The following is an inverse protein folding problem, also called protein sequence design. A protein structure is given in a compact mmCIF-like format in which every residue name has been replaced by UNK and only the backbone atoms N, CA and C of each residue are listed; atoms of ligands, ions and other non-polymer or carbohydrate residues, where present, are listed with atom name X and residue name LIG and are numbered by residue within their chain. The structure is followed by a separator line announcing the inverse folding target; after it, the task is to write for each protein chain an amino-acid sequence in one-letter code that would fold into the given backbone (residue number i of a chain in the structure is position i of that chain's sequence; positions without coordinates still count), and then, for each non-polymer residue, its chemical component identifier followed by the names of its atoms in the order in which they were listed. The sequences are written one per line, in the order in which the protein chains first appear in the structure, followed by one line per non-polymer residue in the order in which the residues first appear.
data_IF_262411191973
#
_entry.id   IF_262411191973
#
_cell.length_a   1.000
_cell.length_b   1.000
_cell.length_c   1.000
_cell.angle_alpha   90.00
_cell.angle_beta   90.00
_cell.angle_gamma   90.00
#
_symmetry.space_group_name_H-M   'P 1'
#
loop_
_entity.id
_entity.type
_entity.pdbx_description
1 polymer ?
#
# COMPACT_ATOMS: atom_id res chain seq x y z
N UNK A 1 5.00 -23.60 -23.19
CA UNK A 1 3.45 -23.32 -22.71
C UNK A 1 2.56 -23.31 -23.20
N UNK A 2 1.34 -23.83 -23.19
CA UNK A 2 0.38 -24.28 -24.34
C UNK A 2 -0.36 -22.88 -24.09
N UNK A 3 -1.76 -22.80 -25.16
CA UNK A 3 -2.45 -21.77 -25.14
C UNK A 3 -3.25 -21.45 -24.11
N UNK A 4 -4.03 -22.98 -23.58
CA UNK A 4 -4.50 -23.16 -22.51
C UNK A 4 -4.07 -22.45 -20.92
N UNK A 5 -2.88 -23.27 -20.64
CA UNK A 5 -2.24 -22.74 -19.77
C UNK A 5 -1.89 -20.92 -19.25
N UNK A 6 -1.81 -20.35 -20.45
CA UNK A 6 -1.77 -18.58 -20.79
C UNK A 6 -2.71 -18.31 -20.29
N UNK A 7 -4.03 -18.81 -20.69
CA UNK A 7 -5.17 -18.39 -20.44
C UNK A 7 -5.47 -18.38 -19.43
N UNK A 8 -5.00 -19.41 -18.40
CA UNK A 8 -5.59 -20.18 -17.56
C UNK A 8 -4.68 -19.15 -16.03
N UNK A 9 -3.08 -18.68 -16.70
CA UNK A 9 -3.05 -17.74 -15.72
C UNK A 9 -3.43 -16.07 -15.65
N UNK A 10 -4.02 -15.80 -16.64
CA UNK A 10 -4.51 -14.61 -17.16
C UNK A 10 -5.86 -14.44 -16.14
N UNK A 11 -6.40 -15.13 -16.39
CA UNK A 11 -7.58 -15.56 -15.85
C UNK A 11 -7.81 -15.62 -14.08
N UNK A 12 -6.59 -16.12 -13.48
CA UNK A 12 -6.53 -16.27 -12.10
C UNK A 12 -5.66 -14.79 -12.08
N UNK A 13 -4.95 -14.10 -12.57
CA UNK A 13 -4.43 -12.76 -12.23
C UNK A 13 -5.80 -11.94 -12.04
N UNK A 14 -6.67 -11.49 -12.86
CA UNK A 14 -7.62 -10.66 -13.37
C UNK A 14 -8.33 -11.34 -12.08
N UNK A 15 -8.60 -12.85 -11.57
CA UNK A 15 -9.42 -12.96 -10.35
C UNK A 15 -8.89 -12.31 -9.24
N UNK A 16 -7.67 -12.43 -8.92
CA UNK A 16 -6.69 -12.01 -7.61
C UNK A 16 -6.94 -10.56 -7.66
N UNK A 17 -6.65 -9.48 -8.84
CA UNK A 17 -6.99 -8.37 -9.13
C UNK A 17 -8.08 -7.72 -8.59
N UNK A 18 -9.29 -8.30 -8.58
CA UNK A 18 -10.28 -8.38 -8.87
C UNK A 18 -10.91 -8.38 -7.18
N UNK A 19 -10.73 -9.59 -6.71
CA UNK A 19 -10.84 -9.60 -5.43
C UNK A 19 -10.00 -8.88 -4.18
N UNK A 20 -8.82 -8.83 -4.69
CA UNK A 20 -7.97 -7.78 -3.61
C UNK A 20 -8.16 -6.39 -3.74
N UNK A 21 -8.91 -5.76 -5.04
CA UNK A 21 -9.05 -4.77 -5.45
C UNK A 21 -10.80 -4.26 -4.71
N UNK A 22 -11.68 -5.13 -4.46
CA UNK A 22 -12.80 -5.40 -3.37
C UNK A 22 -12.64 -5.43 -2.13
N UNK A 23 -11.64 -6.18 -1.39
CA UNK A 23 -11.05 -5.85 -0.24
C UNK A 23 -10.73 -4.27 -0.56
N UNK A 24 -9.83 -3.41 -0.91
CA UNK A 24 -9.04 -2.11 -0.87
C UNK A 24 -10.47 -1.72 -0.64
N UNK A 25 -11.49 -1.43 -1.42
CA UNK A 25 -12.88 -0.52 -1.40
C UNK A 25 -13.25 -0.58 0.13
N UNK A 26 -13.79 -1.92 0.04
CA UNK A 26 -14.02 -2.52 1.62
C UNK A 26 -13.57 -1.90 2.91
N UNK A 27 -11.81 -1.54 2.80
CA UNK A 27 -11.13 -0.97 3.49
C UNK A 27 -11.62 0.24 3.63
N UNK A 28 -11.05 0.82 2.68
CA UNK A 28 -11.47 2.39 2.35
C UNK A 28 -13.04 2.84 2.57
N UNK A 29 -13.55 2.11 2.83
CA UNK A 29 -15.47 2.72 2.72
C UNK A 29 -15.87 2.31 4.63
N UNK A 30 -14.45 1.54 4.93
CA UNK A 30 -15.06 1.36 6.32
C UNK A 30 -14.19 1.56 7.38
N UNK A 31 -14.15 1.81 8.97
CA UNK A 31 -13.27 2.31 9.58
C UNK A 31 -12.45 1.35 10.15
N UNK A 32 -12.71 0.28 9.24
CA UNK A 32 -11.38 -0.73 9.14
C UNK A 32 -10.26 -0.69 8.57
N UNK A 33 -10.19 -0.27 7.42
CA UNK A 33 -9.18 0.87 6.36
C UNK A 33 -8.36 1.68 7.71
N UNK A 34 -8.44 2.10 8.97
CA UNK A 34 -7.62 2.91 10.04
C UNK A 34 -8.22 2.20 11.31
N UNK A 35 -6.61 1.42 11.42
CA UNK A 35 -6.94 1.01 13.00
C UNK A 35 -6.20 2.04 13.79
N UNK A 36 -7.36 2.15 14.56
CA UNK A 36 -6.66 3.61 15.83
C UNK A 36 -5.62 2.41 16.66
N UNK A 37 -4.39 3.06 16.74
CA UNK A 37 -3.66 2.78 17.85
C UNK A 37 -3.57 3.96 18.77
N UNK A 38 -4.54 4.19 19.87
CA UNK A 38 -4.12 5.34 20.88
C UNK A 38 -4.41 6.85 19.79
N UNK A 39 -3.10 7.17 19.91
CA UNK A 39 -3.19 8.59 19.27
C UNK A 39 -2.54 8.39 17.83
N UNK A 40 -2.52 7.46 17.40
CA UNK A 40 -1.98 6.77 15.76
C UNK A 40 -2.74 6.31 14.95
N UNK A 41 -2.86 6.90 14.19
CA UNK A 41 -3.79 5.60 12.86
C UNK A 41 -2.96 4.82 12.20
N UNK A 42 -3.45 3.21 12.57
CA UNK A 42 -2.24 2.58 11.20
C UNK A 42 -3.26 1.85 9.97
N UNK A 43 -2.75 2.43 8.82
CA UNK A 43 -3.32 2.66 7.65
C UNK A 43 -3.00 0.46 6.99
N UNK A 44 -4.56 0.22 6.59
CA UNK A 44 -4.52 -1.04 6.05
C UNK A 44 -4.65 -1.54 4.81
N UNK A 45 -5.17 -0.20 4.23
CA UNK A 45 -5.54 -0.11 3.11
C UNK A 45 -5.10 -0.62 2.10
N UNK A 46 -3.12 -0.45 2.55
CA UNK A 46 -2.59 -0.89 0.94
C UNK A 46 -1.63 -2.53 1.20
N UNK A 47 -2.49 -3.27 2.07
CA UNK A 47 -2.09 -4.32 2.63
C UNK A 47 -3.00 -5.67 0.89
N UNK A 48 -3.64 -4.85 0.59
CA UNK A 48 -4.28 -5.59 -0.57
C UNK A 48 -3.16 -5.53 -2.02
N UNK A 49 -2.95 -4.50 -2.02
CA UNK A 49 -1.82 -4.10 -3.14
C UNK A 49 -0.28 -4.98 -2.79
N UNK A 50 0.03 -4.56 -2.15
CA UNK A 50 1.48 -5.54 -1.58
C UNK A 50 1.14 -7.06 -1.68
N UNK A 51 0.28 -7.57 -1.26
CA UNK A 51 -0.27 -8.84 -1.41
C UNK A 51 -0.43 -9.35 -2.87
N UNK A 52 -1.52 -8.38 -3.39
CA UNK A 52 -1.34 -8.68 -4.77
C UNK A 52 -0.09 -8.99 -5.83
N UNK A 53 1.41 -7.72 -5.04
CA UNK A 53 2.05 -7.72 -6.12
C UNK A 53 3.18 -8.58 -5.32
N UNK A 54 3.33 -9.36 -4.48
CA UNK A 54 3.91 -10.87 -4.00
C UNK A 54 3.36 -11.81 -4.70
N UNK A 55 2.02 -11.75 -4.60
CA UNK A 55 1.44 -13.52 -5.55
C UNK A 55 1.64 -13.35 -7.33
N UNK A 56 1.14 -12.35 -7.84
CA UNK A 56 1.00 -12.32 -9.01
C UNK A 56 1.59 -11.08 -10.24
N UNK A 57 2.58 -10.21 -9.00
CA UNK A 57 3.70 -9.75 -9.87
C UNK A 57 2.68 -7.90 -9.76
N UNK A 58 4.05 -7.16 -10.23
CA UNK A 58 4.34 -5.86 -10.27
C UNK A 58 2.81 -4.88 -10.85
N UNK A 59 2.58 -5.71 -12.39
CA UNK A 59 0.98 -5.14 -12.75
C UNK A 59 0.22 -5.38 -11.86
N UNK A 60 -0.22 -6.19 -11.53
CA UNK A 60 -1.63 -7.07 -10.44
C UNK A 60 -1.43 -6.25 -9.25
N UNK A 61 -0.59 -5.73 -8.16
CA UNK A 61 -0.41 -4.68 -7.13
C UNK A 61 -0.34 -3.35 -7.22
N UNK A 62 0.24 -2.62 -8.57
CA UNK A 62 -0.12 -1.99 -9.15
C UNK A 62 -1.74 -1.14 -9.43
N UNK A 63 -2.30 -2.11 -10.57
CA UNK A 63 -3.90 -1.94 -10.53
C UNK A 63 -4.27 -1.67 -9.63
N UNK A 64 -4.06 -2.96 -8.10
CA UNK A 64 -5.06 -2.83 -7.02
C UNK A 64 -4.36 -1.16 -6.11
N UNK A 65 -2.92 -0.95 -6.36
CA UNK A 65 -2.76 0.42 -5.75
C UNK A 65 -3.66 1.94 -6.57
N UNK A 66 -4.13 0.99 -7.92
CA UNK A 66 -4.70 2.36 -8.32
C UNK A 66 -5.82 2.23 -7.87
N UNK A 67 -6.44 1.05 -7.59
CA UNK A 67 -7.82 1.47 -6.92
C UNK A 67 -7.87 1.77 -5.71
N UNK A 68 -7.15 1.25 -5.00
CA UNK A 68 -6.88 2.36 -3.30
C UNK A 68 -6.60 3.73 -4.01
N UNK A 69 -5.95 3.88 -4.77
CA UNK A 69 -5.38 5.46 -4.74
C UNK A 69 -6.97 6.08 -5.37
N UNK A 70 -7.64 5.44 -5.91
CA UNK A 70 -8.92 6.29 -6.49
C UNK A 70 -9.73 6.46 -5.84
N UNK A 71 -10.18 5.34 -4.48
CA UNK A 71 -10.71 5.02 -3.16
C UNK A 71 -10.23 6.43 -2.18
N UNK A 72 -9.08 6.58 -2.18
CA UNK A 72 -8.98 7.77 -0.94
C UNK A 72 -8.87 9.03 -2.01
N UNK A 73 -8.82 9.36 -3.50
CA UNK A 73 -9.56 10.50 -4.09
C UNK A 73 -10.73 10.76 -3.79
N UNK A 74 -11.67 9.47 -4.33
CA UNK A 74 -12.86 9.48 -3.54
C UNK A 74 -13.31 10.37 -2.65
N UNK A 75 -12.47 9.90 -1.17
CA UNK A 75 -13.17 10.45 -0.08
C UNK A 75 -12.43 11.44 0.12
N UNK A 76 -11.33 12.20 -0.65
CA UNK A 76 -10.77 13.33 -0.44
C UNK A 76 -12.24 14.80 -0.74
N UNK A 77 -13.00 13.94 -2.28
CA UNK A 77 -14.02 14.80 -2.73
C UNK A 77 -15.02 15.18 -2.02
N UNK A 78 -15.49 13.57 -1.46
CA UNK A 78 -17.03 13.51 -0.13
C UNK A 78 -16.39 13.74 0.90
N UNK A 79 -15.84 13.72 1.53
CA UNK A 79 -14.99 14.26 2.83
C UNK A 79 -14.85 15.52 3.33
N UNK A 80 -15.19 16.53 4.43
CA UNK A 80 -15.10 17.48 5.10
C UNK A 80 -13.71 17.35 5.78
N UNK A 81 -12.79 16.79 5.52
CA UNK A 81 -11.43 16.89 5.86
C UNK A 81 -10.81 17.84 5.84
N UNK A 82 -10.14 18.68 6.56
CA UNK A 82 -9.01 19.76 6.23
C UNK A 82 -8.00 19.31 5.42
N UNK A 83 -7.84 18.18 5.14
CA UNK A 83 -6.57 18.05 4.47
C UNK A 83 -6.85 17.42 2.85
N UNK A 84 -8.19 17.29 2.72
CA UNK A 84 -9.00 17.08 1.38
C UNK A 84 -8.98 17.59 0.12
N UNK A 85 -8.24 19.42 0.45
CA UNK A 85 -7.67 19.94 -0.83
C UNK A 85 -6.10 19.25 -1.25
N UNK A 86 -5.48 18.72 -0.23
CA UNK A 86 -4.14 17.92 -0.62
C UNK A 86 -4.61 17.01 -1.37
N UNK A 87 -5.34 16.21 -0.60
CA UNK A 87 -5.71 14.80 -1.16
C UNK A 87 -6.69 14.68 -2.70
N UNK A 88 -7.29 16.08 -2.92
CA UNK A 88 -7.61 15.67 -4.16
C UNK A 88 -6.38 16.07 -5.40
N UNK A 89 -5.54 15.76 -4.91
CA UNK A 89 -4.34 16.11 -6.38
C UNK A 89 -3.93 14.43 -6.61
N UNK A 90 -4.41 14.29 -7.58
CA UNK A 90 -4.07 12.57 -8.25
C UNK A 90 -2.68 12.25 -8.18
N UNK A 91 -1.87 13.22 -7.95
CA UNK A 91 0.03 12.96 -7.49
C UNK A 91 -0.10 12.75 -6.28
N UNK A 92 -0.72 13.10 -5.25
CA UNK A 92 -0.57 13.03 -3.17
C UNK A 92 -1.54 11.44 -3.53
N UNK A 93 -2.69 11.30 -4.43
CA UNK A 93 -3.34 10.23 -4.19
C UNK A 93 -3.40 8.80 -4.76
N UNK A 94 -2.92 8.75 -5.75
CA UNK A 94 -2.84 7.97 -6.72
C UNK A 94 -1.22 7.56 -6.81
N UNK A 95 -0.49 7.86 -7.35
CA UNK A 95 1.06 7.93 -7.82
C UNK A 95 1.51 7.33 -6.44
N UNK A 96 1.65 7.11 -5.43
CA UNK A 96 2.32 6.86 -4.52
C UNK A 96 1.79 5.58 -4.18
N UNK A 97 0.43 5.41 -4.54
CA UNK A 97 -0.25 4.03 -4.55
C UNK A 97 -0.10 2.99 -5.76
N UNK A 98 -0.11 3.50 -6.54
CA UNK A 98 0.58 2.12 -8.15
C UNK A 98 1.92 2.18 -7.65
N UNK A 99 2.78 2.76 -7.15
CA UNK A 99 4.31 2.53 -6.99
C UNK A 99 4.32 1.55 -5.93
N UNK A 100 3.67 1.45 -5.23
CA UNK A 100 3.44 -0.13 -4.16
C UNK A 100 3.68 -1.33 -4.84
N UNK A 101 2.86 -1.45 -6.11
CA UNK A 101 2.94 -2.77 -6.48
C UNK A 101 4.36 -2.86 -7.11
N UNK A 102 5.25 -2.13 -8.03
CA UNK A 102 6.62 -2.43 -8.25
C UNK A 102 7.71 -2.53 -7.28
N UNK A 103 7.40 -1.89 -6.10
CA UNK A 103 8.89 -1.18 -5.02
C UNK A 103 8.41 -2.96 -4.33
N UNK A 104 7.32 -3.40 -3.75
CA UNK A 104 6.91 -4.70 -3.17
C UNK A 104 7.51 -5.90 -4.01
N UNK A 105 7.01 -5.89 -4.81
CA UNK A 105 7.76 -7.15 -6.19
C UNK A 105 9.21 -6.72 -6.16
N UNK A 106 9.77 -5.83 -6.59
CA UNK A 106 11.51 -5.95 -6.64
C UNK A 106 12.06 -5.90 -5.26
N UNK A 107 11.43 -5.83 -4.53
CA UNK A 107 12.15 -5.60 -3.07
C UNK A 107 12.41 -6.91 -2.54
N UNK A 108 10.95 -7.78 -2.95
CA UNK A 108 10.60 -9.03 -2.44
C UNK A 108 11.26 -10.24 -3.56
N UNK A 109 11.50 -10.04 -4.72
CA UNK A 109 12.16 -10.19 -5.52
C UNK A 109 13.89 -10.26 -5.79
N UNK A 110 14.19 -9.63 -4.96
CA UNK A 110 15.46 -8.85 -4.72
C UNK A 110 16.26 -9.66 -3.64
N UNK A 111 14.92 -10.15 -2.70
CA UNK A 111 15.47 -10.45 -1.24
C UNK A 111 15.40 -11.95 -1.41
N UNK A 112 14.50 -12.25 -2.29
CA UNK A 112 14.38 -13.49 -2.73
C UNK A 112 15.49 -14.59 -3.08
N UNK A 113 15.81 -13.92 -4.37
CA UNK A 113 17.60 -14.50 -5.14
C UNK A 113 18.67 -14.22 -3.42
N UNK A 114 19.12 -13.46 -3.24
CA UNK A 114 19.71 -13.22 -1.92
C UNK A 114 19.87 -13.71 -0.55
N UNK A 115 18.64 -14.62 -0.11
CA UNK A 115 18.13 -15.18 1.26
C UNK A 115 17.94 -16.41 1.21
N UNK A 116 17.08 -16.84 -0.33
CA UNK A 116 16.15 -18.09 -0.41
C UNK A 116 15.34 -18.41 0.69
N UNK A 117 15.26 -17.30 1.38
CA UNK A 117 13.79 -17.26 2.67
C UNK A 117 12.99 -16.91 2.51
N UNK A 118 11.88 -17.16 1.77
CA UNK A 118 10.27 -17.15 1.39
C UNK A 118 9.48 -15.20 2.50
N UNK A 119 9.79 -16.64 4.07
CA UNK A 119 8.96 -15.27 4.86
C UNK A 119 9.71 -13.93 4.73
N UNK A 120 11.26 -14.13 4.95
CA UNK A 120 11.77 -12.77 4.95
C UNK A 120 12.14 -12.10 3.58
N UNK A 121 11.73 -12.83 2.72
CA UNK A 121 11.27 -11.90 1.10
C UNK A 121 9.92 -11.12 1.32
N UNK A 122 8.75 -12.05 1.24
CA UNK A 122 7.66 -11.65 1.86
C UNK A 122 7.49 -10.41 2.69
N UNK A 123 8.27 -10.21 4.00
CA UNK A 123 8.27 -9.53 4.81
C UNK A 123 8.93 -7.91 4.70
N UNK A 124 10.13 -7.82 3.88
CA UNK A 124 11.25 -6.76 3.23
C UNK A 124 10.46 -6.26 2.01
N UNK A 125 9.45 -7.31 1.40
CA UNK A 125 8.34 -6.79 0.30
C UNK A 125 7.53 -5.94 0.73
N UNK A 126 6.82 -6.35 1.72
CA UNK A 126 5.99 -5.25 2.59
C UNK A 126 6.22 -4.27 2.68
N UNK A 127 7.70 -4.40 4.04
CA UNK A 127 8.48 -2.54 4.32
C UNK A 127 8.35 -1.97 2.94
N UNK A 128 8.68 -2.31 1.97
CA UNK A 128 9.02 -1.44 0.89
C UNK A 128 7.92 -1.02 0.62
N UNK A 129 7.06 -2.15 0.05
CA UNK A 129 5.47 -0.95 -0.08
C UNK A 129 4.97 -0.18 0.76
N UNK A 130 5.32 -0.42 1.96
CA UNK A 130 4.76 0.53 2.95
C UNK A 130 5.34 1.92 2.99
N UNK A 131 6.59 1.51 3.04
CA UNK A 131 7.63 2.79 2.92
C UNK A 131 7.00 3.94 1.72
N UNK A 132 7.50 2.85 0.51
CA UNK A 132 6.67 3.52 -0.63
C UNK A 132 5.39 4.64 -0.53
N UNK A 133 4.78 3.81 0.07
CA UNK A 133 3.37 4.70 0.36
C UNK A 133 3.32 5.17 0.94
N UNK A 134 3.66 5.51 2.31
CA UNK A 134 3.83 6.58 3.48
C UNK A 134 4.43 7.38 2.88
N UNK A 135 5.79 7.51 2.97
CA UNK A 135 6.64 8.37 2.45
C UNK A 135 6.80 9.20 1.10
N UNK A 136 6.02 8.40 0.22
CA UNK A 136 5.11 8.55 -1.10
C UNK A 136 4.59 10.19 -1.07
N UNK A 137 3.67 9.70 -0.40
CA UNK A 137 2.41 10.86 0.43
C UNK A 137 2.83 11.68 0.92
N UNK A 138 3.47 11.60 1.84
CA UNK A 138 4.25 12.10 2.63
C UNK A 138 5.36 13.28 2.10
N UNK A 139 6.15 12.68 1.23
CA UNK A 139 7.04 13.37 0.09
C UNK A 139 6.22 14.38 -1.06
N UNK A 140 5.25 14.12 -1.82
CA UNK A 140 4.11 14.87 -2.54
C UNK A 140 4.11 16.05 -1.89
N UNK A 141 2.85 15.63 -0.50
CA UNK A 141 2.73 16.75 0.21
C UNK A 141 3.88 17.67 0.90
N UNK A 142 4.82 17.31 0.96
CA UNK A 142 5.80 18.50 1.52
C UNK A 142 6.30 19.26 0.02
N UNK A 143 6.52 18.74 -0.96
CA UNK A 143 6.89 18.57 -2.40
C UNK A 143 5.80 19.67 -3.13
N UNK A 144 4.66 20.02 -2.88
CA UNK A 144 3.15 20.45 -3.36
C UNK A 144 2.68 21.21 -2.59
N UNK A 145 2.49 20.55 -0.97
CA UNK A 145 1.72 21.74 -0.34
C UNK A 145 2.09 21.85 0.94
N UNK A 146 3.59 22.26 1.42
CA UNK A 146 3.97 22.01 2.55
C UNK A 146 3.62 23.08 3.35
N UNK A 147 2.91 24.45 2.80
CA UNK A 147 3.08 25.28 3.29
C UNK A 147 1.21 25.36 3.99
N UNK A 148 0.80 24.40 3.15
CA UNK A 148 -1.00 24.76 3.42
C UNK A 148 -1.29 23.31 4.59
N UNK A 149 -0.42 22.58 4.04
CA UNK A 149 -0.15 21.33 5.26
C UNK A 149 -0.31 21.93 6.65
N UNK A 150 1.35 22.86 7.02
CA UNK A 150 1.21 23.14 7.81
C UNK A 150 0.33 23.95 8.69
N UNK A 151 -0.38 24.84 8.00
CA UNK A 151 -1.56 25.61 8.17
C UNK A 151 -2.82 24.99 8.95
N UNK A 152 -3.04 23.65 7.74
CA UNK A 152 -4.14 22.56 8.57
C UNK A 152 -3.96 22.21 9.75
N UNK A 153 -2.81 21.62 10.16
CA UNK A 153 -2.43 20.85 11.40
C UNK A 153 -2.10 21.64 12.40
N UNK A 154 -1.99 23.10 11.99
CA UNK A 154 -1.74 24.69 13.16
C UNK A 154 -0.03 23.98 13.39
N UNK A 155 0.72 23.74 12.70
CA UNK A 155 2.22 23.75 12.63
C UNK A 155 2.68 24.99 12.32
N UNK A 156 3.97 25.39 12.20
CA UNK A 156 5.14 26.47 11.72
C UNK A 156 5.67 25.91 10.65
N UNK A 157 5.41 26.67 9.59
CA UNK A 157 5.80 26.25 7.70
C UNK A 157 6.83 25.96 7.73
N UNK A 158 8.20 26.58 8.83
CA UNK A 158 9.58 26.03 8.84
C UNK A 158 9.78 25.26 9.43
N UNK A 159 8.86 24.19 10.16
CA UNK A 159 9.18 23.06 10.94
C UNK A 159 8.29 21.83 10.29
N UNK A 160 7.17 22.43 9.53
CA UNK A 160 7.09 21.42 8.73
C UNK A 160 7.52 19.93 8.00
N UNK A 161 9.02 20.09 7.69
CA UNK A 161 9.53 18.94 7.61
C UNK A 161 9.88 18.39 8.32
N UNK A 162 10.05 18.28 9.71
CA UNK A 162 10.84 17.89 10.86
C UNK A 162 9.27 16.94 11.54
N UNK A 163 8.12 17.86 11.10
CA UNK A 163 6.96 17.11 11.92
C UNK A 163 6.64 15.83 11.11
N UNK A 164 6.47 15.96 9.00
CA UNK A 164 6.59 14.90 8.36
C UNK A 164 7.35 13.89 8.57
N UNK A 165 8.38 14.12 9.38
CA UNK A 165 9.61 12.66 8.91
C UNK A 165 9.02 12.46 10.45
N UNK A 166 8.33 13.13 11.44
CA UNK A 166 7.67 12.43 12.74
C UNK A 166 6.89 11.65 12.31
N UNK A 167 5.85 12.32 11.92
CA UNK A 167 4.80 11.26 11.18
C UNK A 167 4.90 9.85 10.52
N UNK A 168 5.71 10.12 9.17
CA UNK A 168 6.39 9.15 8.86
C UNK A 168 7.27 7.90 9.77
N UNK A 169 7.89 8.21 11.12
CA UNK A 169 8.20 7.48 11.61
C UNK A 169 6.96 6.70 12.67
N UNK A 170 6.50 7.89 13.58
CA UNK A 170 5.45 7.22 14.36
C UNK A 170 4.41 6.34 13.67
N UNK A 171 3.65 6.83 11.75
CA UNK A 171 2.96 5.98 11.83
C UNK A 171 3.68 4.85 10.73
N UNK A 172 4.21 5.01 9.89
CA UNK A 172 4.95 4.03 9.09
C UNK A 172 5.49 2.78 10.06
N UNK A 173 6.42 2.93 10.84
CA UNK A 173 7.00 1.93 11.83
C UNK A 173 5.53 0.96 12.20
N UNK A 174 4.82 1.22 12.92
CA UNK A 174 3.38 0.33 12.99
C UNK A 174 2.79 -0.27 11.61
N UNK A 175 2.64 0.53 10.82
CA UNK A 175 2.28 0.30 9.29
C UNK A 175 3.08 -0.73 9.14
N UNK A 176 4.25 -0.96 8.88
CA UNK A 176 5.57 -1.83 8.62
C UNK A 176 5.18 -3.27 9.27
N UNK A 177 4.88 -3.09 10.67
CA UNK A 177 5.36 -4.39 11.48
C UNK A 177 3.84 -4.86 11.33
N UNK A 178 2.27 -4.22 10.75
CA UNK A 178 1.38 -4.89 10.55
C UNK A 178 1.02 -5.67 9.28
N UNK A 179 2.09 -4.62 8.18
CA UNK A 179 2.32 -4.77 7.06
C UNK A 179 3.01 -6.56 6.74
N UNK A 180 3.75 -6.61 7.61
CA UNK A 180 4.49 -7.75 7.58
C UNK A 180 4.12 -9.33 7.47
N UNK A 181 3.46 -8.75 9.15
CA UNK A 181 2.82 -10.20 9.54
C UNK A 181 1.23 -10.22 8.86
N UNK A 182 0.68 -9.83 8.57
CA UNK A 182 -0.56 -9.59 7.58
C UNK A 182 0.03 -10.49 6.19
N UNK A 183 1.50 -9.66 5.26
CA UNK A 183 1.63 -10.29 4.36
C UNK A 183 2.59 -11.28 4.37
N UNK A 184 2.82 -11.89 5.44
CA UNK A 184 3.66 -12.86 5.69
C UNK A 184 2.90 -14.06 5.80
N UNK A 185 1.57 -13.94 6.79
CA UNK A 185 0.58 -14.80 7.06
C UNK A 185 0.08 -15.45 6.03
N UNK A 186 -0.68 -14.03 5.14
CA UNK A 186 -1.56 -14.41 4.20
C UNK A 186 -0.83 -15.01 2.75
N UNK A 187 0.44 -14.74 2.37
CA UNK A 187 0.94 -15.02 1.29
C UNK A 187 1.13 -16.42 1.73
N UNK A 188 2.05 -17.13 3.02
CA UNK A 188 2.69 -18.16 3.05
C UNK A 188 1.11 -19.33 3.20
N UNK A 189 -0.21 -19.12 3.34
CA UNK A 189 -0.94 -19.66 3.50
C UNK A 189 -1.76 -20.07 2.43
N UNK A 190 -1.65 -18.98 1.45
CA UNK A 190 -2.15 -19.14 0.21
C UNK A 190 -1.16 -20.20 -0.78
N UNK A 191 0.35 -20.12 -0.42
CA UNK A 191 0.87 -20.71 -1.24
C UNK A 191 1.13 -22.10 -0.54
N UNK A 192 0.93 -22.23 0.25
CA UNK A 192 0.68 -24.02 1.34
C UNK A 192 -0.74 -24.67 0.73
N UNK A 193 -1.32 -23.89 0.47
CA UNK A 193 -2.78 -24.50 -0.50
C UNK A 193 -2.30 -25.03 -1.56
N UNK A 194 -1.77 -23.93 -2.32
CA UNK A 194 -1.18 -24.39 -4.06
C UNK A 194 -0.20 -25.67 -3.76
N UNK A 195 0.40 -25.84 -2.62
CA UNK A 195 1.46 -27.09 -2.57
C UNK A 195 0.93 -28.16 -2.31
N UNK A 196 -0.31 -28.11 -1.84
CA UNK A 196 -1.17 -29.34 -0.89
C UNK A 196 -2.01 -30.12 -3.01
N UNK A 197 -2.23 -29.61 -3.44
CA UNK A 197 -3.26 -29.35 -4.78
C UNK A 197 -2.41 -30.13 -6.22
N UNK A 198 -1.07 -30.07 -6.08
CA UNK A 198 -0.35 -30.58 -7.03
C UNK A 198 0.51 -32.29 -6.21
#
# INVERSE_FOLDING_TARGET
MTTLQKTHEKTRRLVVAGMLSAVSIVLGMTPLGIIPLGPLGVTTMHLPAIIGAILEGPVVGGVIGLIFGLVSLYKAVSGGSLLAPIFMNPLVSILPRILIGPATTYAYRGLEKLTKKHALSIGGGAVAGTLINTAGVMGFIYMLYARQYAEAIGVDPATVGYTILGICATNGIPECIVAVVISVAVCLAVRGIGRRRK
#
